data_IF_496648907660
#
_entry.id   IF_496648907660
#
_cell.length_a   1.000
_cell.length_b   1.000
_cell.length_c   1.000
_cell.angle_alpha   90.00
_cell.angle_beta   90.00
_cell.angle_gamma   90.00
#
_symmetry.space_group_name_H-M   'P 1'
#
loop_
_entity.id
_entity.type
_entity.pdbx_description
1 polymer ?
#
# COMPACT_ATOMS: atom_id res chain seq x y z
N UNK A 1 -5.53 -11.26 -2.21
CA UNK A 1 -6.30 -10.96 -0.62
C UNK A 1 -7.61 -11.35 -0.86
N UNK A 2 -9.03 -11.40 0.33
CA UNK A 2 -10.10 -11.13 0.56
C UNK A 2 -10.62 -9.67 0.83
N UNK A 3 -11.23 -9.29 0.18
CA UNK A 3 -12.45 -7.57 0.52
C UNK A 3 -11.89 -7.55 2.14
N UNK A 4 -12.17 -8.66 2.78
CA UNK A 4 -11.99 -8.33 4.47
C UNK A 4 -10.80 -9.06 5.34
N UNK A 5 -9.80 -9.25 4.55
CA UNK A 5 -8.29 -9.88 5.12
C UNK A 5 -7.26 -8.95 4.70
N UNK A 6 -7.79 -7.84 3.79
CA UNK A 6 -6.81 -6.82 3.48
C UNK A 6 -5.74 -5.92 3.87
N UNK A 7 -5.95 -5.54 5.08
CA UNK A 7 -5.15 -4.64 5.80
C UNK A 7 -4.71 -5.43 7.07
N UNK A 8 -3.41 -4.78 7.08
CA UNK A 8 -2.38 -5.50 8.43
C UNK A 8 -1.16 -4.43 8.60
N UNK A 9 -2.09 -3.17 9.02
CA UNK A 9 -1.45 -2.04 9.12
C UNK A 9 -0.76 -1.76 10.43
N UNK A 10 -0.42 -1.18 11.02
CA UNK A 10 -0.22 -1.01 12.71
C UNK A 10 -1.56 0.12 13.10
N UNK A 11 -2.58 0.03 14.21
CA UNK A 11 -3.11 0.46 14.81
C UNK A 11 -2.65 2.02 14.63
N UNK A 12 -1.69 2.42 15.38
CA UNK A 12 -1.02 3.75 15.18
C UNK A 12 -1.07 4.36 14.18
N UNK A 13 -0.64 3.74 12.40
CA UNK A 13 -0.75 4.29 11.42
C UNK A 13 -2.26 4.69 10.95
N UNK A 14 -3.16 3.70 11.50
CA UNK A 14 -4.50 3.77 10.73
C UNK A 14 -5.10 4.58 11.37
N UNK A 15 -4.72 5.15 12.68
CA UNK A 15 -5.52 5.75 13.71
C UNK A 15 -4.82 7.34 13.32
N UNK A 16 -3.50 7.53 13.02
CA UNK A 16 -2.73 8.66 12.00
C UNK A 16 -3.78 9.30 11.51
N UNK A 17 -3.86 7.97 9.81
CA UNK A 17 -4.68 8.15 8.74
C UNK A 17 -5.72 8.69 8.79
N UNK A 18 -6.91 8.07 10.16
CA UNK A 18 -7.98 8.09 10.17
C UNK A 18 -8.23 9.72 10.72
N UNK A 19 -7.22 10.39 11.72
CA UNK A 19 -7.07 11.49 12.05
C UNK A 19 -7.02 12.75 11.05
N UNK A 20 -6.58 12.42 9.79
CA UNK A 20 -6.06 13.19 9.24
C UNK A 20 -7.09 13.17 8.03
N UNK A 21 -7.63 11.79 7.47
CA UNK A 21 -8.96 12.24 6.52
C UNK A 21 -10.11 12.98 7.78
N UNK A 22 -10.20 12.68 8.97
CA UNK A 22 -11.27 13.43 9.75
C UNK A 22 -10.85 14.66 9.53
N UNK A 23 -9.92 15.43 9.97
CA UNK A 23 -9.40 16.71 9.66
C UNK A 23 -9.81 17.13 8.36
N UNK A 24 -9.69 16.71 7.37
CA UNK A 24 -9.74 17.46 5.84
C UNK A 24 -10.96 17.25 5.79
N UNK A 25 -11.59 16.32 6.14
CA UNK A 25 -13.10 16.16 5.76
C UNK A 25 -14.11 17.08 6.19
N UNK A 26 -13.77 17.90 7.47
CA UNK A 26 -14.12 18.75 8.31
C UNK A 26 -13.75 20.09 7.59
N UNK A 27 -12.49 20.07 6.85
CA UNK A 27 -12.22 21.48 6.45
C UNK A 27 -13.09 21.39 4.93
N UNK A 28 -13.52 20.72 4.62
CA UNK A 28 -14.08 20.72 3.54
C UNK A 28 -15.89 20.97 3.47
N UNK A 29 -16.08 20.87 5.09
CA UNK A 29 -17.64 20.89 5.43
C UNK A 29 -18.53 19.70 5.17
N UNK A 30 -17.82 18.18 5.43
CA UNK A 30 -18.71 17.18 5.71
C UNK A 30 -19.16 17.38 7.18
N UNK A 31 -20.11 17.41 7.40
CA UNK A 31 -20.88 17.08 9.04
C UNK A 31 -20.39 15.64 9.38
N UNK A 32 -20.39 16.06 10.59
CA UNK A 32 -19.45 15.13 11.43
C UNK A 32 -20.19 13.27 11.65
N UNK A 33 -21.54 13.56 10.87
CA UNK A 33 -22.20 12.52 11.16
C UNK A 33 -22.24 11.37 9.88
N UNK A 34 -21.88 12.37 9.07
CA UNK A 34 -21.76 11.44 7.67
C UNK A 34 -20.11 10.90 7.16
N UNK A 35 -19.15 10.95 8.47
CA UNK A 35 -17.60 10.67 8.39
C UNK A 35 -17.51 8.75 8.14
N UNK A 36 -18.72 8.36 9.26
CA UNK A 36 -19.06 6.97 9.19
C UNK A 36 -19.16 6.42 7.76
N UNK A 37 -19.95 7.50 7.14
CA UNK A 37 -21.09 6.47 6.04
C UNK A 37 -19.48 6.52 5.28
N UNK A 38 -18.78 7.90 4.66
CA UNK A 38 -18.12 8.08 3.85
C UNK A 38 -16.63 7.34 4.05
N UNK A 39 -16.30 6.71 5.16
CA UNK A 39 -15.10 6.03 5.76
C UNK A 39 -16.02 4.55 5.04
N UNK A 40 -16.63 4.07 5.52
CA UNK A 40 -17.17 2.86 5.06
C UNK A 40 -17.40 2.62 3.27
N UNK A 41 -17.03 3.63 2.60
CA UNK A 41 -17.62 4.14 1.46
C UNK A 41 -15.99 3.57 0.60
N UNK A 42 -15.19 4.64 1.39
CA UNK A 42 -13.77 4.55 0.49
C UNK A 42 -12.74 3.34 0.87
N UNK A 43 -13.34 2.61 2.28
CA UNK A 43 -12.57 1.41 2.46
C UNK A 43 -13.10 0.16 1.92
N UNK A 44 -14.33 0.20 1.63
CA UNK A 44 -15.16 -0.31 0.60
C UNK A 44 -14.52 -0.91 -0.96
N UNK A 45 -14.17 0.54 -0.98
CA UNK A 45 -13.70 0.43 -2.57
C UNK A 45 -12.32 -0.19 -2.54
N UNK A 46 -11.45 0.70 -1.37
CA UNK A 46 -10.02 0.23 -1.46
C UNK A 46 -10.16 -1.33 -1.27
N UNK A 47 -10.92 -1.55 -0.52
CA UNK A 47 -10.78 -3.29 0.01
C UNK A 47 -11.22 -3.70 -1.48
N UNK A 48 -11.77 -3.19 -2.46
CA UNK A 48 -12.47 -4.53 -3.70
C UNK A 48 -11.12 -4.27 -4.40
N UNK A 49 -10.49 -2.99 -4.52
CA UNK A 49 -8.96 -3.10 -5.25
C UNK A 49 -8.50 -3.84 -5.13
N UNK A 50 -8.28 -4.71 -3.95
CA UNK A 50 -7.07 -5.83 -3.48
C UNK A 50 -7.40 -7.04 -3.84
N UNK A 51 -8.82 -7.31 -4.10
CA UNK A 51 -9.42 -8.96 -4.54
C UNK A 51 -8.98 -9.12 -5.58
N UNK A 52 -8.59 -10.34 -5.03
CA UNK A 52 -7.86 -11.02 -6.36
C UNK A 52 -8.60 -11.98 -7.46
N UNK A 53 -9.13 -11.22 -8.09
CA UNK A 53 -10.55 -11.15 -9.29
C UNK A 53 -9.54 -10.26 -10.58
N UNK A 54 -9.71 -10.97 -11.68
CA UNK A 54 -10.00 -10.40 -13.02
C UNK A 54 -10.93 -9.32 -13.32
N UNK A 55 -11.13 -8.42 -12.44
CA UNK A 55 -12.50 -7.39 -12.47
C UNK A 55 -11.60 -6.34 -13.44
N UNK A 56 -12.39 -5.40 -14.34
CA UNK A 56 -11.97 -4.15 -14.93
C UNK A 56 -13.65 -3.80 -14.85
N UNK A 57 -13.57 -2.04 -14.15
CA UNK A 57 -15.15 -1.63 -14.50
C UNK A 57 -15.24 -1.00 -16.10
N UNK A 58 -14.23 -1.77 -17.38
CA UNK A 58 -14.47 -0.91 -18.28
C UNK A 58 -14.13 0.28 -18.57
N UNK A 59 -14.07 0.93 -19.75
CA UNK A 59 -13.69 2.33 -20.29
C UNK A 59 -13.96 3.02 -19.35
N UNK A 60 -15.34 3.22 -19.00
CA UNK A 60 -16.10 4.66 -18.61
C UNK A 60 -15.95 4.04 -16.70
N UNK A 61 -15.59 3.03 -16.70
CA UNK A 61 -16.07 2.74 -15.07
C UNK A 61 -14.58 3.08 -14.54
N UNK A 62 -13.59 2.87 -15.19
CA UNK A 62 -11.91 2.87 -15.06
C UNK A 62 -11.85 4.41 -14.86
N UNK A 63 -12.61 5.11 -15.31
CA UNK A 63 -12.51 6.67 -15.55
C UNK A 63 -12.82 7.38 -13.84
N UNK A 64 -14.13 6.20 -13.45
CA UNK A 64 -14.73 6.96 -11.56
C UNK A 64 -13.71 6.36 -11.09
N UNK A 65 -14.00 5.22 -11.15
CA UNK A 65 -13.18 3.96 -9.65
C UNK A 65 -12.29 3.40 -10.43
N UNK A 66 -10.92 3.30 -9.36
CA UNK A 66 -9.85 2.37 -9.53
C UNK A 66 -10.52 0.69 -8.91
N UNK A 67 -10.40 0.08 -9.89
CA UNK A 67 -10.15 -1.58 -10.48
C UNK A 67 -9.77 -2.49 -9.57
N UNK A 68 -9.95 -3.73 -9.40
CA UNK A 68 -8.83 -4.93 -8.89
C UNK A 68 -7.75 -5.27 -10.18
N UNK A 69 -8.03 -4.80 -11.42
CA UNK A 69 -7.02 -5.04 -12.48
C UNK A 69 -6.09 -3.81 -12.51
N UNK A 70 -6.94 -2.32 -12.14
CA UNK A 70 -6.27 -1.36 -12.29
C UNK A 70 -5.37 -1.22 -11.07
N UNK A 71 -5.25 -1.53 -10.00
CA UNK A 71 -5.09 -1.44 -8.24
C UNK A 71 -3.60 -2.40 -8.59
N UNK A 72 -4.07 -3.85 -9.30
CA UNK A 72 -2.82 -4.52 -9.40
C UNK A 72 -1.45 -4.02 -9.83
N UNK A 73 -1.91 -3.20 -11.25
CA UNK A 73 -0.46 -2.76 -11.86
C UNK A 73 0.30 -1.85 -10.82
N UNK A 74 -0.52 -1.49 -10.11
CA UNK A 74 0.16 -0.49 -8.24
C UNK A 74 1.11 -1.14 -7.88
N UNK A 75 0.78 -2.53 -7.94
CA UNK A 75 1.74 -3.98 -6.84
C UNK A 75 2.25 -4.92 -8.03
N UNK A 76 2.57 -4.45 -8.99
CA UNK A 76 3.49 -4.99 -10.28
C UNK A 76 5.35 -5.17 -9.86
N UNK A 77 5.46 -6.28 -10.12
CA UNK A 77 7.20 -6.49 -9.97
C UNK A 77 7.63 -6.19 -11.01
N UNK A 78 6.67 -6.09 -11.69
CA UNK A 78 7.88 -5.84 -13.11
C UNK A 78 6.92 -4.24 -13.79
N UNK A 79 7.68 -2.99 -13.81
CA UNK A 79 6.95 -2.11 -14.25
C UNK A 79 6.86 -2.14 -15.82
N UNK A 80 5.65 -1.23 -15.81
CA UNK A 80 5.57 -1.19 -17.52
C UNK A 80 6.52 -0.25 -18.13
N UNK A 81 6.72 -0.65 -19.46
CA UNK A 81 8.01 0.62 -19.90
C UNK A 81 7.14 1.71 -20.39
N UNK A 82 7.93 2.84 -19.99
CA UNK A 82 8.08 4.06 -20.34
C UNK A 82 9.15 5.72 -19.04
N UNK A 83 8.92 6.54 -19.19
CA UNK A 83 9.83 6.98 -18.37
C UNK A 83 8.95 7.52 -17.37
N UNK A 84 7.75 7.36 -17.47
CA UNK A 84 6.61 8.27 -16.54
C UNK A 84 6.71 6.86 -15.35
N UNK A 85 6.79 5.54 -15.66
CA UNK A 85 6.23 4.40 -14.94
C UNK A 85 7.57 4.05 -14.03
N UNK A 86 8.65 4.65 -13.89
CA UNK A 86 9.85 4.76 -13.58
C UNK A 86 9.97 4.08 -12.07
N UNK A 87 8.56 4.91 -11.36
CA UNK A 87 8.51 5.00 -9.94
C UNK A 87 7.79 4.04 -9.54
N UNK A 88 6.86 3.24 -10.71
CA UNK A 88 4.97 2.89 -10.03
C UNK A 88 4.59 3.45 -11.31
N UNK A 89 3.25 2.93 -11.16
CA UNK A 89 1.95 3.78 -11.79
C UNK A 89 0.72 3.49 -10.80
N UNK A 90 -0.53 4.65 -10.91
CA UNK A 90 -1.21 3.59 -10.81
C UNK A 90 -1.26 4.06 -9.23
N UNK A 91 -1.80 5.21 -8.55
CA UNK A 91 -0.90 5.56 -7.27
C UNK A 91 -2.41 5.62 -6.70
N UNK A 92 -3.75 6.11 -7.56
CA UNK A 92 -4.65 6.67 -6.97
C UNK A 92 -5.54 5.53 -6.33
N UNK A 93 -6.34 5.77 -4.95
CA UNK A 93 -6.69 4.65 -4.25
C UNK A 93 -8.27 4.78 -4.62
N UNK A 94 -8.88 5.54 -4.43
CA UNK A 94 -10.30 5.84 -4.93
C UNK A 94 -10.62 6.01 -6.74
N UNK A 95 -9.63 7.76 -7.16
CA UNK A 95 -10.55 8.18 -8.34
C UNK A 95 -8.98 7.96 -9.15
N UNK A 96 -9.69 7.47 -10.29
CA UNK A 96 -7.87 7.48 -11.44
C UNK A 96 -7.59 8.90 -11.81
N UNK A 97 -8.66 9.86 -11.62
CA UNK A 97 -8.50 11.22 -12.38
C UNK A 97 -6.63 12.21 -12.10
N UNK A 98 -5.95 11.28 -10.61
CA UNK A 98 -5.21 12.31 -10.11
C UNK A 98 -3.65 11.40 -10.99
N UNK A 99 -4.17 9.84 -11.22
CA UNK A 99 -3.38 9.21 -12.18
C UNK A 99 -3.13 10.18 -13.50
N UNK A 100 -4.33 10.53 -13.88
CA UNK A 100 -4.62 10.74 -15.35
C UNK A 100 -3.54 12.60 -15.20
N UNK A 101 -4.13 13.33 -14.10
CA UNK A 101 -3.51 14.39 -13.98
C UNK A 101 -2.06 14.51 -14.34
N UNK A 102 -1.19 13.37 -13.58
CA UNK A 102 -0.25 13.53 -13.47
C UNK A 102 0.62 12.52 -14.49
N UNK A 103 -0.24 11.90 -15.36
CA UNK A 103 0.28 10.97 -16.16
C UNK A 103 0.72 9.41 -15.74
N UNK A 104 0.36 9.15 -14.40
CA UNK A 104 0.71 8.24 -14.07
C UNK A 104 -0.22 6.80 -14.48
N UNK A 105 -1.16 7.21 -14.76
CA UNK A 105 -1.96 5.99 -15.37
C UNK A 105 -1.71 5.07 -16.44
N UNK A 106 -1.18 3.93 -16.23
CA UNK A 106 -1.07 2.46 -16.93
C UNK A 106 -2.60 1.78 -16.85
N UNK A 107 -3.16 1.18 -18.53
CA UNK A 107 -4.22 0.77 -19.16
C UNK A 107 -4.20 -0.58 -19.08
N UNK A 108 -3.03 -1.78 -18.56
CA UNK A 108 -2.37 -2.87 -18.73
C UNK A 108 -4.06 -3.85 -18.95
N UNK A 109 -3.94 -4.49 -20.04
CA UNK A 109 -5.38 -5.65 -20.02
C UNK A 109 -4.76 -6.82 -19.45
N UNK A 110 -3.60 -7.44 -19.13
CA UNK A 110 -3.06 -8.39 -18.28
C UNK A 110 -3.21 -8.20 -17.02
N UNK A 111 -2.99 -9.06 -16.18
CA UNK A 111 -3.10 -9.07 -14.60
C UNK A 111 -1.28 -9.65 -14.16
N UNK A 112 -0.48 -8.38 -13.97
CA UNK A 112 0.82 -8.45 -13.55
C UNK A 112 0.99 -9.70 -13.04
N UNK A 113 1.96 -10.10 -12.37
CA UNK A 113 2.92 -10.52 -11.36
C UNK A 113 2.89 -10.06 -10.22
N UNK A 114 2.61 -9.93 -9.00
CA UNK A 114 2.79 -9.17 -7.37
C UNK A 114 3.07 -9.97 -6.82
N UNK A 115 3.65 -9.19 -5.74
CA UNK A 115 4.61 -10.02 -4.76
C UNK A 115 5.68 -9.78 -4.29
N UNK A 116 6.28 -10.32 -3.29
CA UNK A 116 7.81 -10.04 -3.15
C UNK A 116 8.95 -10.66 -4.25
N UNK A 117 9.67 -10.16 -4.92
CA UNK A 117 10.70 -10.22 -6.04
C UNK A 117 11.63 -11.43 -5.32
N UNK A 118 12.01 -11.20 -4.08
CA UNK A 118 12.83 -12.80 -3.80
C UNK A 118 12.06 -13.48 -2.77
N UNK A 119 10.72 -14.02 -3.51
CA UNK A 119 9.91 -15.28 -3.21
C UNK A 119 9.24 -14.70 -1.90
N UNK A 120 8.12 -15.93 -1.30
CA UNK A 120 7.67 -16.02 -0.16
C UNK A 120 8.30 -15.47 0.97
N UNK A 121 7.26 -14.69 1.82
CA UNK A 121 8.43 -14.27 3.08
C UNK A 121 8.78 -15.89 4.07
N UNK A 122 9.85 -15.72 4.91
CA UNK A 122 10.02 -16.60 5.97
C UNK A 122 8.88 -17.12 6.51
N UNK A 123 8.51 -18.73 6.69
CA UNK A 123 7.36 -19.38 7.81
C UNK A 123 7.23 -18.48 9.14
N UNK A 124 8.02 -17.82 9.52
CA UNK A 124 8.26 -17.53 11.25
C UNK A 124 7.30 -16.42 10.64
N UNK A 125 7.37 -15.13 9.42
CA UNK A 125 6.12 -14.34 9.38
C UNK A 125 5.05 -14.47 9.56
N UNK A 126 4.64 -15.76 9.24
CA UNK A 126 3.14 -16.24 9.00
C UNK A 126 2.51 -16.57 10.02
N UNK A 127 3.47 -17.44 11.32
CA UNK A 127 3.12 -16.75 12.27
C UNK A 127 3.15 -16.10 13.71
N UNK A 128 4.14 -14.74 12.96
CA UNK A 128 3.29 -13.44 13.85
C UNK A 128 1.98 -13.19 13.97
N UNK A 129 1.36 -13.17 15.36
CA UNK A 129 0.14 -12.84 15.33
C UNK A 129 -0.19 -11.50 16.02
N UNK A 130 -1.21 -10.69 15.63
CA UNK A 130 -1.68 -9.31 15.73
C UNK A 130 -1.15 -8.32 16.43
N UNK A 131 -0.83 -9.10 17.96
CA UNK A 131 -0.04 -8.06 18.97
C UNK A 131 1.65 -8.21 18.54
N UNK A 132 1.84 -9.35 18.40
CA UNK A 132 3.43 -9.44 18.09
C UNK A 132 3.63 -8.54 16.73
N UNK A 133 2.72 -8.49 15.60
CA UNK A 133 2.83 -7.27 14.37
C UNK A 133 3.50 -6.04 15.29
N UNK A 134 1.87 -5.66 16.24
CA UNK A 134 1.97 -4.42 16.35
C UNK A 134 3.18 -4.26 17.60
N UNK A 135 3.86 -5.00 18.01
CA UNK A 135 5.02 -4.97 19.12
C UNK A 135 6.41 -4.27 17.62
N UNK A 136 6.47 -5.67 17.26
CA UNK A 136 7.54 -5.45 16.01
C UNK A 136 7.37 -4.36 15.03
N UNK A 137 6.56 -3.66 14.48
CA UNK A 137 6.32 -2.07 14.32
C UNK A 137 6.62 -0.98 15.11
N UNK A 138 6.02 -1.23 16.53
CA UNK A 138 6.70 0.09 17.40
C UNK A 138 8.14 0.06 17.82
N UNK A 139 8.56 -0.85 17.92
CA UNK A 139 9.94 -1.51 18.04
C UNK A 139 10.65 -1.17 16.68
N UNK A 140 10.72 -1.31 15.69
CA UNK A 140 11.14 -1.22 14.25
C UNK A 140 11.02 0.69 14.47
N UNK A 141 10.30 1.22 14.65
CA UNK A 141 9.90 2.83 14.39
C UNK A 141 10.90 3.08 15.21
N UNK A 142 10.79 2.87 16.47
CA UNK A 142 11.86 3.21 17.75
C UNK A 142 13.40 2.97 17.62
N UNK A 143 13.65 2.01 16.72
CA UNK A 143 14.98 2.09 16.44
C UNK A 143 15.57 2.75 15.07
N UNK A 144 14.27 3.02 14.42
CA UNK A 144 14.79 4.23 13.42
C UNK A 144 15.35 5.89 14.23
N UNK A 145 15.05 6.10 15.04
CA UNK A 145 15.75 7.19 16.08
C UNK A 145 17.19 7.33 16.86
N UNK A 146 17.12 5.69 17.26
CA UNK A 146 18.48 5.46 17.45
C UNK A 146 19.67 5.37 16.53
N UNK A 147 21.09 6.27 16.79
CA UNK A 147 22.17 6.02 15.46
C UNK A 147 22.32 4.70 15.34
N UNK A 148 22.29 4.50 14.32
CA UNK A 148 23.68 2.72 13.97
C UNK A 148 24.65 2.69 14.52
N UNK A 149 24.58 1.60 15.80
CA UNK A 149 25.72 1.05 16.25
C UNK A 149 26.43 0.54 14.98
N UNK A 150 27.86 1.26 14.68
CA UNK A 150 28.83 1.28 13.51
C UNK A 150 29.40 -0.62 13.78
N UNK A 151 28.67 -1.68 14.63
CA UNK A 151 29.42 -2.75 14.68
C UNK A 151 29.67 -3.98 13.07
N UNK A 152 28.93 -3.18 12.25
CA UNK A 152 29.22 -4.02 11.28
C UNK A 152 30.49 -4.00 10.02
N UNK A 153 31.13 -3.03 10.48
CA UNK A 153 32.59 -2.73 9.34
C UNK A 153 33.47 -3.37 9.85
N UNK A 154 34.01 -3.35 11.31
CA UNK A 154 34.96 -4.29 11.90
C UNK A 154 35.00 -5.41 11.61
N UNK A 155 34.13 -6.49 11.78
CA UNK A 155 34.31 -7.85 11.22
C UNK A 155 34.36 -8.14 9.92
N UNK A 156 33.58 -7.15 8.94
CA UNK A 156 33.87 -7.71 7.52
C UNK A 156 35.76 -7.04 7.08
N UNK A 157 36.30 -5.87 7.56
CA UNK A 157 37.79 -5.59 7.84
C UNK A 157 38.24 -6.98 8.37
N UNK A 158 38.02 -7.82 9.59
CA UNK A 158 39.02 -8.57 9.66
C UNK A 158 39.23 -9.87 8.84
N UNK A 159 37.75 -10.05 7.91
CA UNK A 159 37.83 -11.66 7.49
C UNK A 159 38.35 -11.28 6.33
N UNK A 160 38.91 -10.28 5.39
CA UNK A 160 39.27 -9.56 4.58
C UNK A 160 41.07 -9.41 4.08
N UNK A 161 41.17 -9.76 6.07
CA UNK A 161 42.75 -9.70 6.01
C UNK A 161 43.46 -11.06 6.62
N UNK A 162 42.99 -12.15 5.74
CA UNK A 162 43.09 -13.26 6.29
C UNK A 162 43.38 -14.58 4.59
#
# INVERSE_FOLDING_TARGET
MTLWTDSRNHLLDDLVGGCWFAIVALLVGVPPGHFIGLLIVVKTIENLSHVNARLSFGRIGELLLVSPRYHRWHHAIDLPAGRQYRFGCNFAILLPIWDQLFGTQYRGQTMPPCGLRQGPLPESAARSGFWQQQWEGLCALAATFLPENNHGEERQRQSQSQ
#
